data_IF_800340013658
#
_entry.id   IF_800340013658
#
_cell.length_a   1.000
_cell.length_b   1.000
_cell.length_c   1.000
_cell.angle_alpha   90.00
_cell.angle_beta   90.00
_cell.angle_gamma   90.00
#
_symmetry.space_group_name_H-M   'P 1'
#
loop_
_entity.id
_entity.type
_entity.pdbx_description
1 polymer ?
#
# COMPACT_ATOMS: atom_id res chain seq x y z
N UNK A 1 1.50 15.46 -6.05
CA UNK A 1 1.95 16.55 -4.87
C UNK A 1 3.16 17.72 -6.09
N UNK A 2 3.33 18.91 -5.55
CA UNK A 2 3.75 19.57 -6.50
C UNK A 2 5.06 20.28 -5.89
N UNK A 3 6.91 20.04 -6.34
CA UNK A 3 7.88 21.06 -5.73
C UNK A 3 7.55 22.26 -6.80
N UNK A 4 7.89 23.82 -6.01
CA UNK A 4 7.93 24.91 -6.33
C UNK A 4 9.31 25.19 -6.50
N UNK A 5 10.13 25.49 -7.10
CA UNK A 5 11.29 25.42 -7.81
C UNK A 5 11.39 26.95 -8.74
N UNK A 6 13.02 28.12 -7.61
CA UNK A 6 13.13 28.98 -8.70
C UNK A 6 13.81 28.38 -10.03
N UNK A 7 14.11 29.53 -10.81
CA UNK A 7 15.40 29.62 -11.94
C UNK A 7 16.45 29.30 -11.78
N UNK A 8 16.88 29.02 -10.41
CA UNK A 8 18.24 28.23 -10.13
C UNK A 8 18.13 27.43 -8.99
N UNK A 9 16.41 26.51 -9.54
CA UNK A 9 16.68 25.37 -8.66
C UNK A 9 16.43 25.41 -6.76
N UNK A 10 16.09 26.54 -6.43
CA UNK A 10 16.17 26.77 -5.17
C UNK A 10 14.82 26.63 -4.91
N UNK A 11 14.25 25.19 -3.79
CA UNK A 11 13.24 25.02 -3.75
C UNK A 11 12.43 26.03 -3.06
N UNK A 12 11.27 26.63 -3.14
CA UNK A 12 10.67 27.61 -2.65
C UNK A 12 9.31 27.25 -1.85
N UNK A 13 8.72 25.97 -2.34
CA UNK A 13 7.50 25.40 -1.94
C UNK A 13 7.13 23.63 -2.36
N UNK A 14 6.81 23.20 -0.94
CA UNK A 14 6.50 21.58 -0.84
C UNK A 14 4.79 21.91 -0.75
N UNK A 15 3.81 21.71 -1.68
CA UNK A 15 2.48 21.33 -2.17
C UNK A 15 2.25 20.30 -1.97
N UNK A 16 1.61 19.25 -0.98
CA UNK A 16 1.28 18.58 -0.58
C UNK A 16 -0.21 18.07 -0.95
N UNK A 17 -1.52 19.00 -1.35
CA UNK A 17 -2.57 19.39 -1.60
C UNK A 17 -2.95 18.57 -2.85
N UNK A 18 -4.00 18.44 -3.19
CA UNK A 18 -4.80 17.33 -4.18
C UNK A 18 -5.74 17.53 -4.34
N UNK A 19 -6.63 18.14 -5.79
CA UNK A 19 -5.49 18.45 -6.21
C UNK A 19 -4.38 19.38 -6.40
N UNK A 20 -3.32 19.87 -6.82
CA UNK A 20 -2.40 20.57 -6.84
C UNK A 20 -3.31 22.12 -7.30
N UNK A 21 -3.08 23.56 -6.77
CA UNK A 21 -3.40 24.31 -7.70
C UNK A 21 -2.73 24.88 -9.32
N UNK A 22 -3.32 25.58 -9.67
CA UNK A 22 -2.72 25.78 -11.07
C UNK A 22 -1.40 26.34 -10.89
N UNK A 23 -0.66 26.46 -12.20
CA UNK A 23 0.68 27.15 -12.11
C UNK A 23 0.85 28.88 -11.53
N UNK A 24 -0.53 29.06 -12.31
CA UNK A 24 -0.83 30.84 -11.86
C UNK A 24 -0.90 30.98 -10.82
N UNK A 25 -1.39 30.13 -9.79
CA UNK A 25 -1.61 30.42 -8.52
C UNK A 25 0.25 30.30 -7.76
N UNK A 26 0.45 29.30 -8.48
CA UNK A 26 2.22 29.85 -7.51
C UNK A 26 2.92 30.95 -8.05
N UNK A 27 2.57 30.98 -9.34
CA UNK A 27 3.61 32.58 -9.95
C UNK A 27 2.80 33.32 -9.19
N UNK A 28 1.80 33.44 -8.52
CA UNK A 28 1.01 34.48 -7.87
C UNK A 28 1.86 34.74 -6.53
N UNK A 29 2.36 33.70 -5.58
CA UNK A 29 2.71 33.69 -4.30
C UNK A 29 4.78 33.50 -4.81
N UNK A 30 5.10 33.11 -5.83
CA UNK A 30 6.25 33.20 -6.14
C UNK A 30 7.07 33.86 -6.97
N UNK A 31 6.30 34.50 -7.70
CA UNK A 31 6.75 35.27 -9.41
C UNK A 31 6.95 34.86 -10.38
N UNK A 32 6.90 35.30 -11.38
CA UNK A 32 7.03 35.02 -12.93
C UNK A 32 8.55 34.22 -12.71
N UNK A 33 8.44 33.19 -13.46
CA UNK A 33 9.43 32.22 -13.37
C UNK A 33 9.91 31.26 -12.74
N UNK A 34 8.81 30.63 -12.13
CA UNK A 34 8.96 29.45 -11.29
C UNK A 34 8.75 27.87 -12.24
N UNK A 35 9.52 27.19 -11.77
CA UNK A 35 9.24 25.76 -12.63
C UNK A 35 9.06 24.89 -11.18
N UNK A 36 7.91 23.99 -12.15
CA UNK A 36 7.51 23.16 -11.24
C UNK A 36 7.61 22.02 -11.24
N UNK A 37 7.91 20.72 -10.41
CA UNK A 37 8.04 19.32 -11.02
C UNK A 37 6.76 18.28 -10.00
N UNK A 38 5.67 18.07 -10.66
CA UNK A 38 4.98 17.04 -10.10
C UNK A 38 5.59 15.33 -9.76
N UNK A 39 5.54 15.01 -8.62
CA UNK A 39 5.59 13.55 -8.40
C UNK A 39 4.34 12.96 -7.44
N UNK A 40 4.59 11.49 -7.90
CA UNK A 40 3.20 11.12 -6.98
C UNK A 40 3.42 10.42 -5.46
N UNK A 41 4.87 10.72 -5.06
CA UNK A 41 5.44 10.79 -3.41
C UNK A 41 5.75 11.31 -3.07
N UNK A 42 6.77 11.81 -2.13
CA UNK A 42 7.20 12.75 -1.47
C UNK A 42 8.47 11.90 -0.91
N UNK A 43 9.69 12.10 -1.99
CA UNK A 43 10.97 11.35 -1.71
C UNK A 43 12.08 12.06 -0.70
N UNK A 44 11.64 13.21 -0.42
CA UNK A 44 12.31 13.95 0.92
C UNK A 44 11.89 14.55 1.77
N UNK A 45 10.81 13.67 2.26
CA UNK A 45 10.35 13.62 3.70
C UNK A 45 11.25 13.84 4.80
N UNK A 46 10.93 15.17 5.35
CA UNK A 46 11.89 15.06 6.35
C UNK A 46 13.38 16.03 6.16
N UNK A 47 13.30 16.44 4.94
CA UNK A 47 14.19 17.41 4.59
C UNK A 47 13.48 18.77 4.77
N UNK A 48 14.54 19.81 5.81
CA UNK A 48 13.86 21.21 5.55
C UNK A 48 13.78 21.71 4.05
N UNK A 49 12.82 22.58 3.66
CA UNK A 49 12.67 23.06 2.11
C UNK A 49 14.64 24.13 2.15
N UNK A 50 14.84 24.64 2.39
CA UNK A 50 16.17 25.23 2.12
C UNK A 50 17.08 24.47 1.91
N UNK A 51 17.00 22.91 2.29
CA UNK A 51 18.03 22.12 1.78
C UNK A 51 17.58 21.27 0.63
N UNK A 52 16.23 21.85 0.24
CA UNK A 52 16.51 21.03 -1.37
C UNK A 52 16.67 21.92 -2.70
N UNK A 53 17.02 21.20 -3.03
CA UNK A 53 17.19 21.60 -4.48
C UNK A 53 16.97 20.53 -5.76
N UNK A 54 16.08 21.52 -6.88
CA UNK A 54 15.82 20.98 -8.39
C UNK A 54 16.98 20.79 -9.15
N UNK A 55 17.12 19.79 -9.94
CA UNK A 55 18.21 19.32 -10.96
C UNK A 55 17.35 20.34 -11.90
N UNK A 56 18.15 21.35 -12.70
CA UNK A 56 17.46 21.77 -13.91
C UNK A 56 18.74 21.54 -15.19
N UNK A 57 17.38 21.29 -15.80
CA UNK A 57 18.43 20.49 -17.46
C UNK A 57 17.67 21.18 -18.27
N UNK A 58 18.19 21.83 -18.96
CA UNK A 58 17.21 22.97 -20.28
C UNK A 58 16.42 23.56 -19.84
N UNK A 59 16.21 23.94 -18.86
CA UNK A 59 15.17 25.21 -17.87
C UNK A 59 14.32 24.12 -17.73
N UNK A 60 14.20 23.13 -17.19
CA UNK A 60 13.08 21.93 -17.02
C UNK A 60 13.86 21.31 -15.53
N UNK A 61 13.24 21.35 -14.66
CA UNK A 61 13.32 20.38 -13.36
C UNK A 61 12.90 19.24 -13.59
N UNK A 62 14.48 18.34 -13.61
CA UNK A 62 14.37 16.94 -14.07
C UNK A 62 14.34 15.87 -12.63
N UNK A 63 14.32 16.45 -11.60
CA UNK A 63 14.84 15.82 -10.39
C UNK A 63 14.93 16.76 -9.01
N UNK A 64 14.82 16.15 -7.80
CA UNK A 64 15.14 16.87 -6.29
C UNK A 64 16.40 16.40 -5.74
N UNK A 65 17.28 16.86 -5.41
CA UNK A 65 18.59 16.42 -4.53
C UNK A 65 18.47 17.33 -3.04
N UNK A 66 18.47 16.81 -2.07
CA UNK A 66 18.89 17.30 -0.44
C UNK A 66 20.53 18.25 -0.57
N UNK A 67 20.68 19.38 -0.29
CA UNK A 67 21.76 20.05 -0.18
C UNK A 67 23.04 19.27 0.47
N UNK A 68 24.22 18.61 -0.09
CA UNK A 68 25.28 17.74 0.14
C UNK A 68 25.60 17.89 1.40
N UNK A 69 25.65 19.66 2.05
CA UNK A 69 26.07 19.70 3.30
C UNK A 69 25.15 19.60 4.57
N UNK A 70 23.73 19.55 4.06
CA UNK A 70 22.75 19.21 5.07
C UNK A 70 23.03 17.72 5.66
N UNK A 71 23.12 17.66 6.91
CA UNK A 71 23.13 16.45 8.16
C UNK A 71 21.67 16.72 8.52
N UNK A 72 21.05 15.45 8.30
CA UNK A 72 19.92 15.15 9.56
C UNK A 72 20.04 15.93 11.10
N UNK A 73 19.34 16.52 11.83
CA UNK A 73 19.50 16.45 13.27
C UNK A 73 19.87 15.51 13.76
N UNK A 74 20.75 15.26 14.57
CA UNK A 74 21.27 13.87 15.61
C UNK A 74 20.22 13.90 16.39
N UNK A 75 19.41 12.87 17.08
CA UNK A 75 18.48 13.07 17.92
C UNK A 75 18.99 13.33 18.91
N UNK A 76 18.27 14.02 20.23
CA UNK A 76 18.81 14.15 21.39
C UNK A 76 19.65 13.59 22.04
N UNK A 77 19.09 12.34 21.91
CA UNK A 77 19.56 10.98 22.64
C UNK A 77 20.71 10.38 22.32
N UNK A 78 21.95 9.85 23.25
CA UNK A 78 22.65 9.36 23.01
C UNK A 78 22.48 8.05 22.55
N UNK A 79 22.94 7.35 21.60
CA UNK A 79 22.63 6.13 21.05
C UNK A 79 22.95 5.16 22.71
N UNK A 80 22.55 4.78 23.34
CA UNK A 80 22.81 3.98 24.70
C UNK A 80 23.30 2.70 23.78
N UNK A 81 24.33 2.39 23.78
CA UNK A 81 24.53 0.77 22.83
C UNK A 81 23.89 0.22 21.73
N UNK A 82 23.84 1.09 20.89
CA UNK A 82 23.38 0.76 19.51
C UNK A 82 22.74 -0.41 19.92
N UNK A 83 21.52 -1.04 19.63
CA UNK A 83 21.22 -2.31 18.94
C UNK A 83 21.31 -2.18 17.63
N UNK A 84 22.00 -3.46 17.26
CA UNK A 84 22.69 -3.69 16.17
C UNK A 84 21.57 -2.76 15.44
N UNK A 85 21.61 -1.63 14.61
CA UNK A 85 20.49 -1.04 13.94
C UNK A 85 20.36 -1.69 12.60
N UNK A 86 21.34 -2.54 11.88
CA UNK A 86 21.17 -3.17 10.60
C UNK A 86 20.40 -4.41 10.97
N UNK A 87 20.29 -5.63 12.22
CA UNK A 87 19.66 -6.42 12.87
C UNK A 87 17.96 -5.21 12.75
N UNK A 88 18.05 -4.48 13.55
CA UNK A 88 16.62 -3.54 13.39
C UNK A 88 16.36 -3.40 12.65
N UNK A 89 16.82 -2.92 11.68
CA UNK A 89 16.38 -2.62 10.26
C UNK A 89 16.24 -4.03 9.48
N UNK A 90 16.87 -4.95 9.61
CA UNK A 90 16.24 -6.14 8.79
C UNK A 90 15.53 -6.65 9.30
N UNK A 91 15.11 -6.31 11.17
CA UNK A 91 14.09 -7.19 11.09
C UNK A 91 12.66 -5.92 11.10
N UNK A 92 12.87 -4.91 11.07
CA UNK A 92 11.69 -3.56 10.29
C UNK A 92 11.51 -4.60 8.86
N UNK A 93 12.73 -4.28 8.49
CA UNK A 93 12.63 -4.74 6.43
C UNK A 93 11.97 -6.21 6.56
N UNK A 94 12.38 -7.33 7.25
CA UNK A 94 11.42 -8.29 7.02
C UNK A 94 9.92 -8.42 7.33
N UNK A 95 9.62 -7.15 8.38
CA UNK A 95 8.29 -6.36 8.86
C UNK A 95 7.50 -5.55 7.82
N UNK A 96 8.19 -5.34 6.43
CA UNK A 96 8.04 -4.72 5.30
C UNK A 96 7.28 -5.57 4.73
N UNK A 97 6.02 -4.80 3.91
CA UNK A 97 5.14 -5.97 2.88
C UNK A 97 6.29 -5.91 1.58
N UNK A 98 7.28 -6.50 1.62
CA UNK A 98 8.05 -6.39 0.06
C UNK A 98 7.06 -7.63 -0.51
N UNK A 99 6.92 -6.81 -1.17
CA UNK A 99 5.79 -7.53 -2.30
C UNK A 99 4.45 -8.22 -2.57
N UNK A 100 3.59 -8.37 -2.81
CA UNK A 100 2.96 -9.37 -2.55
C UNK A 100 2.94 -10.67 -3.46
N UNK A 101 4.33 -11.11 -3.55
CA UNK A 101 5.37 -12.25 -3.90
C UNK A 101 6.40 -12.17 -2.94
N UNK A 102 6.54 -11.62 -1.74
CA UNK A 102 7.08 -12.64 -0.93
C UNK A 102 6.83 -13.60 -0.40
N UNK A 103 7.97 -14.60 0.22
CA UNK A 103 7.32 -15.88 0.66
C UNK A 103 6.25 -15.89 1.84
N UNK A 104 6.29 -14.92 2.47
CA UNK A 104 4.95 -14.43 3.70
C UNK A 104 3.50 -14.27 2.65
N UNK A 105 3.76 -13.57 1.77
CA UNK A 105 2.31 -12.81 1.46
C UNK A 105 1.78 -14.55 0.59
N UNK A 106 2.65 -15.50 0.19
CA UNK A 106 2.06 -16.94 -0.39
C UNK A 106 1.82 -17.55 0.63
N UNK A 107 2.62 -17.83 1.82
CA UNK A 107 2.32 -18.56 3.23
C UNK A 107 0.67 -17.65 3.82
N UNK A 108 0.76 -16.34 3.97
CA UNK A 108 -0.90 -16.34 4.35
C UNK A 108 -1.97 -16.80 3.12
N UNK A 109 -1.56 -16.12 2.03
CA UNK A 109 -2.81 -17.08 0.45
C UNK A 109 -2.91 -18.79 0.86
N UNK A 110 -2.28 -19.27 1.11
CA UNK A 110 -2.14 -20.66 1.22
C UNK A 110 -2.98 -20.78 2.67
N UNK A 111 -2.90 -20.55 3.48
CA UNK A 111 -3.38 -20.69 5.14
C UNK A 111 -5.07 -20.29 4.21
N UNK A 112 -4.93 -19.04 3.75
CA UNK A 112 -5.92 -18.69 3.21
C UNK A 112 -7.45 -19.64 2.68
N UNK A 113 -6.93 -19.85 1.57
CA UNK A 113 -7.37 -20.89 1.06
C UNK A 113 -7.65 -22.24 1.82
N UNK A 114 -6.82 -22.70 3.06
CA UNK A 114 -6.97 -23.94 4.13
C UNK A 114 -8.13 -23.15 4.50
N UNK A 115 -8.21 -21.69 5.21
CA UNK A 115 -9.45 -21.67 6.09
C UNK A 115 -10.73 -21.25 6.08
N UNK A 116 -10.64 -20.43 4.60
CA UNK A 116 -11.85 -19.51 4.26
C UNK A 116 -12.96 -20.54 3.73
N UNK A 117 -12.67 -21.35 3.03
CA UNK A 117 -12.61 -22.54 2.48
C UNK A 117 -13.82 -23.61 2.97
N UNK A 118 -13.48 -23.79 4.35
CA UNK A 118 -14.37 -24.35 5.05
C UNK A 118 -15.13 -23.71 6.22
N UNK A 119 -14.70 -22.51 6.13
CA UNK A 119 -15.21 -21.30 7.07
C UNK A 119 -16.68 -21.18 6.45
N UNK A 120 -16.59 -20.50 5.24
CA UNK A 120 -17.77 -20.42 3.95
C UNK A 120 -18.85 -21.39 3.63
N UNK A 121 -18.02 -22.38 3.70
CA UNK A 121 -19.39 -24.02 4.08
C UNK A 121 -20.03 -23.97 5.14
N UNK A 122 -19.06 -23.49 6.22
CA UNK A 122 -20.08 -24.06 7.34
C UNK A 122 -21.06 -22.63 7.77
N UNK A 123 -20.73 -21.70 7.19
CA UNK A 123 -21.75 -20.42 7.34
C UNK A 123 -21.99 -19.80 6.09
N UNK A 124 -23.12 -20.91 5.27
CA UNK A 124 -23.52 -20.52 4.30
C UNK A 124 -24.39 -18.91 4.12
N UNK A 125 -24.92 -18.39 5.02
CA UNK A 125 -25.85 -17.18 4.84
C UNK A 125 -24.53 -15.88 5.07
N UNK A 126 -23.28 -16.12 6.29
CA UNK A 126 -23.25 -15.20 6.78
C UNK A 126 -22.87 -13.67 5.48
N UNK A 127 -22.63 -12.42 5.76
CA UNK A 127 -22.36 -11.32 4.94
C UNK A 127 -20.95 -11.39 4.49
N UNK A 128 -20.49 -10.57 4.10
CA UNK A 128 -19.00 -10.37 3.02
C UNK A 128 -18.09 -9.79 4.06
N UNK A 129 -18.86 -8.99 4.96
CA UNK A 129 -18.13 -8.28 6.43
C UNK A 129 -18.04 -9.41 7.33
N UNK A 130 -18.68 -10.29 7.44
CA UNK A 130 -18.50 -11.16 8.65
C UNK A 130 -17.44 -12.25 8.39
N UNK A 131 -17.75 -12.79 7.10
CA UNK A 131 -16.61 -13.74 6.11
C UNK A 131 -15.05 -12.92 6.75
N UNK A 132 -15.18 -11.69 5.99
CA UNK A 132 -14.09 -11.17 6.03
C UNK A 132 -13.29 -10.88 6.77
N UNK A 133 -13.97 -10.24 8.72
CA UNK A 133 -13.84 -9.76 10.07
C UNK A 133 -13.26 -11.66 10.46
N UNK A 134 -14.04 -12.84 10.21
CA UNK A 134 -13.46 -14.50 10.63
C UNK A 134 -12.29 -14.66 10.19
N UNK A 135 -11.88 -14.44 8.57
CA UNK A 135 -10.71 -14.73 8.09
C UNK A 135 -9.41 -13.53 8.48
N UNK A 136 -10.07 -12.35 8.84
CA UNK A 136 -8.97 -11.73 9.72
C UNK A 136 -8.54 -11.85 10.84
N UNK A 137 -9.02 -12.65 11.70
CA UNK A 137 -9.02 -13.17 13.05
C UNK A 137 -8.53 -14.37 13.42
N UNK A 138 -8.27 -15.36 11.85
CA UNK A 138 -7.58 -16.37 11.68
C UNK A 138 -6.38 -16.24 11.45
N UNK A 139 -6.41 -14.76 10.37
CA UNK A 139 -4.90 -14.74 10.12
C UNK A 139 -3.88 -14.05 11.23
N UNK A 140 -4.66 -13.31 11.75
CA UNK A 140 -3.75 -12.75 13.37
C UNK A 140 -3.60 -13.97 14.37
N UNK A 141 -4.37 -14.67 14.33
CA UNK A 141 -4.40 -16.06 15.03
C UNK A 141 -3.00 -16.88 14.95
N UNK A 142 -2.84 -17.12 13.42
CA UNK A 142 -1.42 -17.84 12.99
C UNK A 142 -0.70 -17.20 12.68
N UNK A 143 -0.72 -15.85 12.24
CA UNK A 143 0.16 -14.74 12.42
C UNK A 143 0.42 -14.01 13.40
N UNK A 144 0.89 -14.04 14.74
CA UNK A 144 0.83 -13.13 15.80
C UNK A 144 1.64 -11.57 15.76
N UNK A 145 2.98 -12.11 15.52
CA UNK A 145 3.73 -11.29 15.01
C UNK A 145 4.17 -10.90 13.67
N UNK A 146 3.41 -11.06 12.55
CA UNK A 146 3.57 -11.14 11.67
C UNK A 146 2.66 -10.30 10.68
N UNK A 147 2.68 -8.78 10.02
CA UNK A 147 1.78 -8.21 9.75
C UNK A 147 1.17 -8.31 8.27
N UNK A 148 -0.23 -8.31 8.41
CA UNK A 148 -0.75 -9.27 7.39
C UNK A 148 -0.88 -8.31 5.86
N UNK A 149 -0.39 -9.30 4.99
CA UNK A 149 0.11 -8.53 3.58
C UNK A 149 -0.50 -8.86 2.69
N UNK A 150 -1.47 -9.89 3.14
CA UNK A 150 -2.84 -10.06 1.81
C UNK A 150 -4.41 -9.05 1.98
N UNK A 151 -4.14 -8.57 0.75
CA UNK A 151 -5.11 -7.49 0.58
C UNK A 151 -6.57 -7.73 0.99
N UNK A 152 -6.73 -7.33 2.43
CA UNK A 152 -7.78 -7.13 3.33
C UNK A 152 -7.43 -5.71 3.70
N UNK A 153 -7.66 -4.63 3.44
CA UNK A 153 -7.23 -3.24 3.78
C UNK A 153 -8.07 -3.21 4.87
N UNK A 154 -7.49 -2.95 6.37
CA UNK A 154 -8.76 -2.93 7.37
C UNK A 154 -9.86 -1.68 7.08
N UNK A 155 -9.03 -1.15 6.14
CA UNK A 155 -9.76 0.80 6.14
C UNK A 155 -10.72 0.25 5.32
N UNK A 156 -11.53 -0.98 4.32
CA UNK A 156 -12.28 -1.39 3.59
C UNK A 156 -12.94 -2.11 4.32
N UNK A 157 -13.26 -2.60 5.22
CA UNK A 157 -13.71 -3.27 6.28
C UNK A 157 -14.43 -2.24 7.10
N UNK A 158 -13.68 -1.47 7.41
CA UNK A 158 -15.01 -0.31 8.73
C UNK A 158 -15.55 0.52 7.71
N UNK A 159 -15.27 0.32 6.58
CA UNK A 159 -16.62 1.34 5.06
C UNK A 159 -17.85 1.06 5.25
N UNK A 160 -17.88 -0.68 5.43
CA UNK A 160 -19.27 -1.40 4.81
C UNK A 160 -18.62 -1.39 3.44
N UNK A 161 -17.70 -1.15 2.71
CA UNK A 161 -17.84 -1.59 0.91
C UNK A 161 -17.52 -2.83 1.56
N UNK A 162 -18.23 -3.82 0.47
CA UNK A 162 -17.50 -5.08 -0.17
C UNK A 162 -16.39 -4.83 -0.48
N UNK A 163 -15.33 -4.16 -0.54
CA UNK A 163 -14.13 -4.35 -1.03
C UNK A 163 -12.80 -5.18 -0.37
N UNK A 164 -11.89 -5.77 -1.06
CA UNK A 164 -10.87 -6.53 -0.72
C UNK A 164 -10.82 -8.06 -0.88
N UNK A 165 -9.74 -8.92 -0.65
CA UNK A 165 -9.58 -9.98 -1.01
C UNK A 165 -10.77 -10.57 -1.61
N UNK A 166 -12.13 -11.29 -0.99
CA UNK A 166 -13.18 -11.95 -1.34
C UNK A 166 -13.43 -11.42 -2.50
N UNK A 167 -13.55 -9.88 -3.26
CA UNK A 167 -14.26 -9.66 -3.52
C UNK A 167 -13.04 -9.31 -4.93
N UNK A 168 -11.67 -9.71 -4.67
CA UNK A 168 -10.69 -10.03 -5.72
C UNK A 168 -10.63 -11.22 -6.14
N UNK A 169 -11.20 -12.70 -5.22
CA UNK A 169 -11.42 -13.33 -6.09
C UNK A 169 -12.96 -13.43 -6.52
N UNK A 170 -14.00 -13.18 -6.23
CA UNK A 170 -15.02 -12.88 -7.15
C UNK A 170 -15.00 -12.08 -8.73
N UNK A 171 -13.97 -11.29 -8.45
CA UNK A 171 -13.50 -10.62 -9.89
C UNK A 171 -12.86 -11.65 -10.67
N UNK A 172 -11.80 -12.39 -9.67
CA UNK A 172 -11.14 -13.58 -10.57
C UNK A 172 -12.05 -14.60 -11.32
N UNK A 173 -12.88 -15.58 -10.49
CA UNK A 173 -14.14 -16.48 -11.14
C UNK A 173 -15.06 -15.80 -11.72
N UNK A 174 -15.35 -14.49 -11.71
CA UNK A 174 -16.05 -13.95 -12.72
C UNK A 174 -15.52 -14.18 -14.55
N UNK A 175 -14.13 -12.85 -13.80
CA UNK A 175 -13.37 -13.21 -15.19
C UNK A 175 -13.10 -14.60 -16.13
N UNK A 176 -12.54 -15.68 -14.83
CA UNK A 176 -12.57 -17.06 -15.29
C UNK A 176 -13.91 -17.81 -15.49
N UNK A 177 -15.42 -16.76 -16.05
CA UNK A 177 -16.18 -17.52 -16.41
C UNK A 177 -17.33 -18.39 -15.43
N UNK A 178 -16.34 -18.55 -14.40
CA UNK A 178 -17.04 -19.25 -12.62
C UNK A 178 -18.43 -19.27 -12.70
N UNK A 179 -18.33 -17.73 -12.04
CA UNK A 179 -19.46 -17.26 -11.61
C UNK A 179 -20.37 -16.26 -12.72
N UNK A 180 -21.45 -15.96 -12.50
CA UNK A 180 -22.75 -15.04 -13.28
C UNK A 180 -22.26 -13.30 -13.53
N UNK A 181 -21.81 -13.23 -11.98
CA UNK A 181 -21.38 -11.78 -11.72
C UNK A 181 -20.19 -11.95 -10.41
N UNK A 182 -20.16 -10.38 -10.64
CA UNK A 182 -18.68 -10.30 -9.78
C UNK A 182 -19.23 -9.98 -8.12
N UNK A 183 -20.09 -10.73 -7.32
CA UNK A 183 -20.36 -10.65 -5.95
C UNK A 183 -19.88 -11.47 -5.17
N UNK A 184 -20.01 -11.11 -4.08
CA UNK A 184 -19.89 -12.07 -3.19
C UNK A 184 -20.72 -13.10 -2.54
N UNK A 185 -22.05 -13.12 -3.29
CA UNK A 185 -23.16 -13.95 -3.16
C UNK A 185 -23.22 -15.10 -4.75
N UNK A 186 -22.62 -14.53 -5.66
CA UNK A 186 -21.83 -15.32 -6.64
C UNK A 186 -20.68 -16.54 -6.28
N UNK A 187 -20.05 -15.61 -6.02
CA UNK A 187 -18.42 -16.46 -5.16
C UNK A 187 -19.05 -17.65 -3.89
N UNK A 188 -19.61 -17.26 -3.26
CA UNK A 188 -20.29 -17.86 -2.09
C UNK A 188 -21.14 -19.09 -2.51
N UNK A 189 -21.70 -18.44 -3.52
CA UNK A 189 -22.71 -20.19 -3.96
C UNK A 189 -21.95 -20.95 -4.82
N UNK A 190 -20.79 -20.75 -5.49
CA UNK A 190 -19.44 -21.02 -5.89
C UNK A 190 -18.75 -21.84 -4.90
N UNK A 191 -18.37 -21.89 -3.71
CA UNK A 191 -17.78 -22.14 -2.89
C UNK A 191 -19.02 -23.48 -2.22
N UNK A 192 -19.86 -23.12 -1.80
CA UNK A 192 -20.80 -23.68 -1.71
C UNK A 192 -20.78 -24.89 -2.40
N UNK A 193 -21.35 -24.72 -3.27
CA UNK A 193 -22.06 -26.13 -4.29
C UNK A 193 -20.18 -26.91 -4.99
N UNK A 194 -19.10 -26.10 -4.97
CA UNK A 194 -18.04 -27.02 -5.61
C UNK A 194 -17.52 -28.01 -4.19
N UNK A 195 -16.56 -29.11 -4.82
CA UNK A 195 -16.15 -29.81 -3.53
C UNK A 195 -14.65 -29.10 -3.52
N UNK A 196 -14.41 -29.35 -2.37
CA UNK A 196 -12.76 -28.71 -1.91
C UNK A 196 -11.66 -29.02 -2.44
N UNK A 197 -11.39 -29.48 -2.69
CA UNK A 197 -10.73 -30.14 -3.81
C UNK A 197 -10.62 -29.72 -4.92
N UNK A 198 -11.94 -29.24 -5.65
CA UNK A 198 -11.39 -28.47 -6.73
C UNK A 198 -11.48 -27.44 -6.84
N UNK A 199 -11.98 -26.34 -5.70
CA UNK A 199 -11.84 -25.27 -5.52
C UNK A 199 -10.27 -24.56 -5.09
N UNK A 200 -9.88 -25.67 -4.38
CA UNK A 200 -8.80 -25.69 -4.24
C UNK A 200 -7.58 -25.20 -5.42
N UNK A 201 -7.63 -26.33 -6.25
CA UNK A 201 -7.00 -26.38 -7.46
C UNK A 201 -6.92 -25.61 -8.22
N UNK A 202 -8.44 -24.97 -9.16
CA UNK A 202 -8.82 -23.62 -9.57
C UNK A 202 -8.60 -22.62 -8.85
N UNK A 203 -8.30 -22.11 -7.35
CA UNK A 203 -7.59 -20.90 -6.93
C UNK A 203 -5.91 -21.47 -6.81
N UNK A 204 -5.26 -22.30 -7.20
CA UNK A 204 -3.85 -22.19 -7.17
C UNK A 204 -3.93 -22.25 -8.85
N UNK A 205 -4.20 -21.94 -9.85
CA UNK A 205 -4.22 -21.70 -11.11
C UNK A 205 -4.29 -19.94 -11.52
N UNK A 206 -5.18 -19.49 -10.24
CA UNK A 206 -5.44 -17.55 -10.45
C UNK A 206 -4.29 -17.35 -9.34
#
# INVERSE_FOLDING_TARGET
MVYVFDQNGACLERNLVSPPPPLAAFQANHGPGVILLELGSDPHSGVPLDNLRGLIEEGSVTGIEADPSWTPPVSPDPPTAAPDLLAELAAKVDRLPISIHSTRAEDQKEFLKAFAIPWVKAHPDSPAVEASLAIMAALRAEFPSDPIVVLVHDKDLMSGREDGLLMSYADSAHTAGLTPDKSWQALRALIVAAPEQQLREALRRL
#
